data_IF_401329956256
#
_entry.id   IF_401329956256
#
_cell.length_a   1.000
_cell.length_b   1.000
_cell.length_c   1.000
_cell.angle_alpha   90.00
_cell.angle_beta   90.00
_cell.angle_gamma   90.00
#
_symmetry.space_group_name_H-M   'P 1'
#
loop_
_entity.id
_entity.type
_entity.pdbx_description
1 polymer ?
#
# COMPACT_ATOMS: atom_id res chain seq x y z
N UNK A 1 2.11 -16.88 -7.39
CA UNK A 1 1.95 -15.64 -7.75
C UNK A 1 1.02 -14.26 -7.13
N UNK A 2 1.77 -13.31 -6.88
CA UNK A 2 1.20 -12.37 -6.05
C UNK A 2 0.12 -11.01 -7.80
N UNK A 3 -0.12 -10.47 -6.65
CA UNK A 3 -0.48 -9.27 -7.64
C UNK A 3 -0.57 -8.29 -6.75
N UNK A 4 0.36 -6.51 -6.92
CA UNK A 4 0.11 -5.82 -6.28
C UNK A 4 -1.02 -4.45 -7.19
N UNK A 5 -1.81 -4.34 -5.79
CA UNK A 5 -3.17 -3.72 -5.91
C UNK A 5 -3.10 -2.27 -5.82
N UNK A 6 -1.97 -1.03 -6.48
CA UNK A 6 -2.33 0.27 -6.23
C UNK A 6 -3.44 0.83 -5.84
N UNK A 7 -3.69 2.04 -5.31
CA UNK A 7 -4.68 2.89 -5.23
C UNK A 7 -5.60 3.28 -6.63
N UNK A 8 -6.80 2.97 -6.88
CA UNK A 8 -7.16 3.24 -8.56
C UNK A 8 -8.12 4.43 -8.26
N UNK A 9 -9.01 4.96 -6.41
CA UNK A 9 -10.16 5.77 -6.91
C UNK A 9 -9.37 7.05 -5.77
N UNK A 10 -9.35 8.07 -6.08
CA UNK A 10 -8.87 9.22 -5.43
C UNK A 10 -10.52 9.62 -5.18
N UNK A 11 -10.00 10.22 -3.73
CA UNK A 11 -11.09 10.88 -2.86
C UNK A 11 -11.28 12.59 -3.05
N UNK A 12 -12.05 13.59 -2.08
CA UNK A 12 -11.97 14.84 -1.95
C UNK A 12 -10.87 14.76 -0.91
N UNK A 13 -9.69 16.07 -1.32
CA UNK A 13 -8.90 15.76 -0.86
C UNK A 13 -8.21 17.76 -0.64
N UNK A 14 -6.88 17.48 0.06
CA UNK A 14 -6.45 19.06 0.30
C UNK A 14 -5.53 18.79 -0.91
N UNK A 15 -5.85 19.92 -2.24
CA UNK A 15 -4.78 20.24 -3.37
C UNK A 15 -3.28 20.54 -2.92
N UNK A 16 -2.14 19.71 -3.01
CA UNK A 16 -0.90 19.82 -2.53
C UNK A 16 0.27 19.98 -4.02
N UNK A 17 1.29 20.73 -3.84
CA UNK A 17 2.18 20.80 -4.81
C UNK A 17 3.43 20.01 -4.37
N UNK A 18 4.01 18.82 -4.99
CA UNK A 18 4.91 18.18 -4.36
C UNK A 18 6.33 18.79 -3.76
N UNK A 19 6.89 18.96 -3.30
CA UNK A 19 8.24 19.35 -2.81
C UNK A 19 9.64 18.43 -3.21
N UNK A 20 8.54 17.07 -3.42
CA UNK A 20 9.73 15.76 -4.05
C UNK A 20 9.33 14.95 -2.65
N UNK A 21 9.91 13.25 -3.22
CA UNK A 21 9.74 12.43 -2.29
C UNK A 21 8.59 11.95 -1.38
N UNK A 22 7.28 12.66 -1.74
CA UNK A 22 5.82 12.18 -1.02
C UNK A 22 5.65 10.78 -1.87
N UNK A 23 5.38 9.36 -1.05
CA UNK A 23 4.90 8.59 -1.45
C UNK A 23 3.62 8.71 -2.62
N UNK A 24 3.52 8.72 -3.67
CA UNK A 24 2.03 8.01 -4.13
C UNK A 24 1.70 6.97 -4.47
N UNK A 25 0.58 6.41 -4.26
CA UNK A 25 -0.48 5.22 -4.50
C UNK A 25 -1.04 4.51 -4.84
N UNK A 26 -0.95 5.31 -6.15
CA UNK A 26 -1.35 5.55 -7.22
C UNK A 26 -0.85 5.03 -8.58
N UNK A 27 0.58 5.15 -8.34
CA UNK A 27 1.61 4.78 -9.19
C UNK A 27 2.89 4.23 -8.54
N UNK A 28 2.92 3.72 -7.45
CA UNK A 28 3.66 3.45 -6.30
C UNK A 28 5.37 3.83 -6.72
N UNK A 29 5.60 5.40 -7.15
CA UNK A 29 6.27 5.74 -6.73
C UNK A 29 6.61 7.08 -6.12
N UNK A 30 7.47 7.81 -5.37
CA UNK A 30 7.58 9.13 -4.88
C UNK A 30 7.23 10.02 -5.74
N UNK A 31 6.77 11.23 -5.41
CA UNK A 31 6.57 12.19 -6.29
C UNK A 31 8.12 12.97 -6.72
N UNK A 32 8.24 13.61 -7.93
CA UNK A 32 8.80 15.24 -8.47
C UNK A 32 8.24 16.14 -7.70
N UNK A 33 9.45 16.75 -7.37
CA UNK A 33 9.26 18.44 -6.99
C UNK A 33 8.37 18.92 -8.32
N UNK A 34 7.48 19.82 -7.55
CA UNK A 34 6.18 20.49 -8.66
C UNK A 34 5.11 19.97 -9.00
N UNK A 35 4.97 18.28 -9.09
CA UNK A 35 3.76 17.83 -9.02
C UNK A 35 2.82 17.54 -8.53
N UNK A 36 1.70 17.92 -8.92
CA UNK A 36 0.10 18.48 -8.49
C UNK A 36 -0.52 17.10 -7.86
N UNK A 37 -1.11 17.13 -6.56
CA UNK A 37 -1.27 16.12 -5.64
C UNK A 37 -2.19 16.19 -4.79
N UNK A 38 -2.82 15.59 -4.63
CA UNK A 38 -4.30 15.48 -3.95
C UNK A 38 -3.86 14.66 -2.37
N UNK A 39 -3.86 15.55 -1.28
CA UNK A 39 -3.94 14.60 -0.06
C UNK A 39 -5.59 14.17 0.47
N UNK A 40 -5.81 13.10 0.73
CA UNK A 40 -7.09 12.91 1.12
C UNK A 40 -7.19 11.34 2.10
N UNK A 41 -8.06 11.06 2.76
CA UNK A 41 -8.48 10.02 3.72
C UNK A 41 -8.75 8.85 2.61
N UNK A 42 -8.36 7.51 2.51
CA UNK A 42 -8.87 6.55 2.22
C UNK A 42 -9.08 5.35 3.34
N UNK A 43 -9.73 4.61 2.92
CA UNK A 43 -10.15 3.42 3.49
C UNK A 43 -9.63 2.13 2.40
N UNK A 44 -9.12 1.64 2.46
CA UNK A 44 -8.37 0.46 1.51
C UNK A 44 -9.62 -0.43 2.04
N UNK A 45 -9.98 -1.29 0.58
CA UNK A 45 -11.23 -2.42 1.27
C UNK A 45 -10.18 -3.93 1.81
N UNK A 46 -11.09 -4.65 2.71
CA UNK A 46 -10.97 -5.50 2.94
C UNK A 46 -11.50 -6.62 2.31
N UNK A 47 -11.08 -8.21 2.36
CA UNK A 47 -12.03 -9.07 1.80
C UNK A 47 -13.15 -9.50 2.28
N UNK A 48 -13.39 -8.86 3.50
CA UNK A 48 -15.03 -9.01 3.76
C UNK A 48 -15.19 -7.84 4.49
N UNK A 49 -16.32 -7.25 5.35
CA UNK A 49 -17.16 -6.32 6.49
C UNK A 49 -16.22 -6.54 7.45
N UNK A 50 -15.28 -5.51 8.06
CA UNK A 50 -14.47 -5.72 9.11
C UNK A 50 -14.26 -5.11 10.20
N UNK A 51 -13.96 -5.24 11.51
CA UNK A 51 -13.55 -4.53 12.66
C UNK A 51 -12.11 -3.94 12.41
N UNK A 52 -11.64 -4.60 11.79
CA UNK A 52 -10.18 -4.01 11.29
C UNK A 52 -10.01 -3.05 10.16
N UNK A 53 -11.11 -1.97 9.92
CA UNK A 53 -11.11 -1.25 8.72
C UNK A 53 -10.75 -0.05 9.40
N UNK A 54 -9.93 0.40 8.17
CA UNK A 54 -8.91 1.78 8.75
C UNK A 54 -9.32 2.91 8.16
N UNK A 55 -9.34 4.17 8.03
CA UNK A 55 -8.76 5.42 7.67
C UNK A 55 -7.26 5.78 7.90
N UNK A 56 -6.87 6.65 6.60
CA UNK A 56 -5.89 6.97 6.70
C UNK A 56 -5.49 7.90 5.52
N UNK A 57 -4.59 8.86 5.92
CA UNK A 57 -4.40 10.14 4.78
C UNK A 57 -3.37 9.45 3.59
N UNK A 58 -3.57 9.64 2.27
CA UNK A 58 -2.58 8.61 1.52
C UNK A 58 -2.85 10.00 0.17
N UNK A 59 -1.33 10.41 -0.06
CA UNK A 59 -1.03 11.04 -1.36
C UNK A 59 -1.65 10.51 -2.74
N UNK A 60 -2.19 10.54 -3.76
CA UNK A 60 -2.04 10.56 -5.04
C UNK A 60 -1.93 11.89 -6.07
N UNK A 61 -1.83 11.57 -7.12
CA UNK A 61 -1.41 12.78 -8.12
C UNK A 61 -3.45 13.10 -8.48
N UNK A 62 -3.31 14.68 -8.26
CA UNK A 62 -4.24 15.12 -8.56
C UNK A 62 -5.35 14.67 -9.95
N UNK A 63 -4.54 14.39 -11.11
CA UNK A 63 -4.91 14.32 -12.27
C UNK A 63 -4.70 12.39 -12.21
N UNK A 64 -5.57 11.67 -13.43
CA UNK A 64 -4.98 10.42 -13.23
C UNK A 64 -3.41 10.26 -13.85
N UNK A 65 -3.17 9.04 -13.62
CA UNK A 65 -1.50 8.59 -14.34
C UNK A 65 -1.84 7.18 -14.50
N UNK A 66 -0.38 6.73 -15.32
CA UNK A 66 -0.31 5.75 -15.65
C UNK A 66 -0.63 4.23 -14.77
N UNK A 67 -0.45 4.88 -13.82
CA UNK A 67 -0.46 3.90 -12.58
C UNK A 67 0.82 3.09 -12.65
N UNK A 68 1.16 1.91 -11.88
CA UNK A 68 2.83 1.11 -11.20
C UNK A 68 3.33 0.88 -13.21
N UNK A 69 4.40 1.12 -13.08
CA UNK A 69 5.34 0.81 -14.38
C UNK A 69 5.69 -0.73 -14.35
N UNK A 70 5.73 -1.70 -13.43
CA UNK A 70 6.11 -2.83 -13.05
C UNK A 70 4.91 -3.51 -12.31
N UNK A 71 5.12 -4.76 -12.64
CA UNK A 71 4.07 -6.03 -12.11
C UNK A 71 4.33 -6.69 -10.54
N UNK A 72 5.55 -6.29 -10.32
CA UNK A 72 6.75 -6.72 -9.33
C UNK A 72 6.49 -6.18 -7.89
N UNK A 73 7.24 -6.28 -7.77
CA UNK A 73 7.50 -5.62 -6.28
C UNK A 73 7.76 -3.97 -6.35
N UNK A 74 7.21 -2.85 -6.03
CA UNK A 74 7.30 -1.60 -6.37
C UNK A 74 9.02 -1.51 -5.77
N UNK A 75 9.66 -0.79 -7.18
CA UNK A 75 11.41 -0.35 -6.84
C UNK A 75 11.31 0.98 -5.82
N UNK A 76 10.78 1.54 -5.59
CA UNK A 76 10.41 2.93 -4.99
C UNK A 76 10.42 2.47 -3.70
N UNK A 77 9.56 1.36 -2.90
CA UNK A 77 9.00 1.10 -1.84
C UNK A 77 10.37 0.31 -1.45
N UNK A 78 11.43 -0.74 -1.87
CA UNK A 78 12.41 -1.48 -1.82
C UNK A 78 13.33 -0.25 -0.81
N UNK A 79 13.86 -1.11 0.03
CA UNK A 79 14.97 -0.62 1.14
C UNK A 79 13.96 0.62 2.32
N UNK A 80 12.48 0.73 2.46
CA UNK A 80 11.86 0.85 3.59
C UNK A 80 11.31 0.16 4.06
N UNK A 81 11.57 0.35 5.44
CA UNK A 81 10.61 -0.58 6.59
C UNK A 81 9.08 -0.53 6.17
N UNK A 82 8.50 -2.05 6.60
CA UNK A 82 7.03 -2.01 5.97
C UNK A 82 6.56 -2.76 6.90
N UNK A 83 5.33 -2.60 7.23
CA UNK A 83 4.46 -3.71 8.02
C UNK A 83 3.82 -4.59 7.25
N UNK A 84 3.82 -5.76 6.76
CA UNK A 84 2.91 -6.72 6.21
C UNK A 84 1.67 -7.33 6.68
N UNK A 85 0.69 -6.54 6.82
CA UNK A 85 -0.40 -6.65 7.64
C UNK A 85 -1.40 -7.89 6.80
N UNK A 86 -1.56 -9.44 7.12
CA UNK A 86 -1.97 -10.14 6.01
C UNK A 86 -3.32 -10.10 7.13
N UNK A 87 -4.56 -10.26 6.31
CA UNK A 87 -5.64 -10.78 6.44
C UNK A 87 -5.99 -12.22 5.60
N UNK A 88 -7.10 -12.44 6.83
CA UNK A 88 -7.89 -13.89 6.20
C UNK A 88 -8.76 -13.55 5.39
N UNK A 89 -10.48 -14.75 4.85
CA UNK A 89 -11.06 -14.34 3.94
C UNK A 89 -12.14 -13.71 4.96
N UNK A 90 -12.18 -13.48 6.13
CA UNK A 90 -13.19 -12.70 7.11
C UNK A 90 -12.93 -11.08 7.15
N UNK A 91 -11.54 -11.49 6.34
CA UNK A 91 -10.82 -9.38 6.86
C UNK A 91 -10.17 -9.43 8.59
N UNK A 92 -10.03 -10.65 8.92
CA UNK A 92 -9.27 -10.36 10.19
C UNK A 92 -7.89 -10.24 10.36
N UNK A 93 -6.95 -9.64 10.89
CA UNK A 93 -5.69 -9.69 10.84
C UNK A 93 -5.16 -11.16 11.42
N UNK A 94 -4.70 -11.58 10.65
CA UNK A 94 -3.98 -12.95 10.55
C UNK A 94 -2.42 -12.76 10.98
N UNK A 95 -2.18 -14.04 11.62
CA UNK A 95 -0.90 -13.90 12.82
C UNK A 95 0.20 -14.67 11.61
N UNK A 96 0.19 -14.56 10.49
CA UNK A 96 1.27 -13.82 9.23
C UNK A 96 1.85 -12.82 9.56
N UNK A 97 1.24 -12.02 9.92
CA UNK A 97 1.37 -10.27 9.70
C UNK A 97 2.87 -10.19 10.42
N UNK A 98 3.66 -9.44 9.62
CA UNK A 98 5.17 -9.03 9.99
C UNK A 98 5.56 -8.21 9.50
N UNK A 99 6.59 -7.81 10.15
CA UNK A 99 7.28 -6.82 9.60
C UNK A 99 8.39 -6.91 9.00
N UNK A 100 9.45 -5.94 7.63
CA UNK A 100 10.11 -6.32 7.18
C UNK A 100 11.02 -5.10 7.41
N UNK A 101 12.74 -4.73 7.13
CA UNK A 101 13.43 -3.28 7.23
C UNK A 101 13.34 -2.96 5.83
N UNK A 102 12.86 -3.67 4.86
CA UNK A 102 13.11 -3.27 3.21
C UNK A 102 14.18 -4.03 2.93
N UNK A 103 15.18 -5.13 2.63
CA UNK A 103 16.20 -5.69 2.70
C UNK A 103 15.60 -6.58 1.56
N UNK A 104 14.93 -7.24 2.19
CA UNK A 104 13.80 -8.52 1.55
C UNK A 104 12.73 -8.39 1.39
N UNK A 105 11.77 -7.52 0.82
CA UNK A 105 10.57 -7.34 1.02
C UNK A 105 9.96 -8.68 0.17
N UNK A 106 10.20 -9.13 -1.22
CA UNK A 106 9.65 -10.23 -1.64
C UNK A 106 9.98 -11.89 -1.01
N UNK A 107 10.65 -11.69 0.35
CA UNK A 107 11.23 -13.08 0.61
C UNK A 107 10.05 -12.69 2.15
N UNK A 108 10.28 -12.08 2.45
CA UNK A 108 9.15 -11.44 3.91
C UNK A 108 7.86 -11.86 2.74
N UNK A 109 7.17 -11.08 2.00
CA UNK A 109 6.11 -10.92 1.60
C UNK A 109 5.85 -12.85 1.03
N UNK A 110 6.49 -13.65 0.63
CA UNK A 110 6.38 -14.83 0.02
C UNK A 110 6.32 -15.71 1.24
N UNK A 111 6.78 -15.49 2.42
CA UNK A 111 6.84 -16.39 4.03
C UNK A 111 5.31 -15.93 4.34
N UNK A 112 4.67 -14.97 4.14
CA UNK A 112 3.52 -14.03 4.72
C UNK A 112 2.09 -15.13 3.87
N UNK A 113 2.77 -15.12 2.60
CA UNK A 113 1.94 -16.43 2.08
C UNK A 113 1.94 -18.07 1.67
N UNK A 114 3.01 -18.18 2.59
CA UNK A 114 3.23 -19.47 3.02
C UNK A 114 2.04 -20.03 3.39
N UNK A 115 1.08 -19.44 4.41
CA UNK A 115 -0.08 -19.38 4.63
C UNK A 115 -1.01 -19.82 3.87
N UNK A 116 -1.74 -20.72 3.33
CA UNK A 116 -2.69 -20.75 2.55
C UNK A 116 -4.31 -19.76 2.95
N UNK A 117 -3.85 -19.63 4.39
CA UNK A 117 -5.52 -18.46 4.90
C UNK A 117 -5.33 -17.60 4.46
N UNK A 118 -3.81 -16.88 4.30
CA UNK A 118 -3.89 -15.59 3.71
C UNK A 118 -4.21 -14.45 2.66
N UNK A 119 -5.62 -14.16 2.32
CA UNK A 119 -5.68 -14.17 0.73
C UNK A 119 -5.30 -12.43 0.43
N UNK A 120 -5.24 -11.19 1.37
CA UNK A 120 -4.72 -10.34 1.12
C UNK A 120 -3.62 -9.79 2.43
N UNK A 121 -3.18 -8.55 1.78
CA UNK A 121 -1.88 -8.16 2.56
C UNK A 121 -1.85 -6.92 2.20
N UNK A 122 -1.91 -6.15 3.31
CA UNK A 122 -1.81 -4.39 3.51
C UNK A 122 -0.17 -3.95 3.60
N UNK A 123 0.46 -3.44 2.88
CA UNK A 123 1.75 -2.82 3.27
C UNK A 123 1.23 -1.71 3.38
N UNK A 124 1.63 -1.49 4.59
CA UNK A 124 1.67 -0.46 5.53
C UNK A 124 3.34 0.08 6.42
N UNK A 125 2.97 1.94 6.39
CA UNK A 125 4.06 1.99 6.86
C UNK A 125 4.39 2.24 8.55
N UNK A 126 5.52 2.08 9.08
CA UNK A 126 5.75 1.35 10.42
C UNK A 126 5.19 2.29 11.41
N UNK A 127 5.52 3.59 11.00
CA UNK A 127 6.11 4.87 11.78
C UNK A 127 4.22 4.97 11.94
N UNK A 128 4.13 5.51 10.78
CA UNK A 128 2.60 6.04 10.41
C UNK A 128 1.34 5.13 10.45
N UNK A 129 1.35 3.77 10.44
CA UNK A 129 0.14 3.25 10.01
C UNK A 129 -0.40 3.46 8.81
N UNK A 130 -0.26 4.27 7.94
CA UNK A 130 -0.77 4.64 6.68
C UNK A 130 -0.37 3.34 5.65
N UNK A 131 -1.67 3.27 4.90
CA UNK A 131 -1.77 2.01 3.70
C UNK A 131 -0.56 2.52 2.54
N UNK A 132 0.11 1.52 2.00
CA UNK A 132 1.08 2.01 1.04
C UNK A 132 0.58 1.38 -0.66
N UNK A 133 0.16 0.01 -0.59
CA UNK A 133 -0.27 -0.84 -1.16
C UNK A 133 -0.81 -1.98 -1.26
N UNK A 134 -1.53 -3.00 -1.58
CA UNK A 134 -2.69 -3.88 -1.54
C UNK A 134 -1.87 -4.85 -2.36
N UNK A 135 -1.96 -6.07 -1.72
CA UNK A 135 -1.04 -7.15 -2.36
C UNK A 135 -2.20 -8.75 -2.49
N UNK A 136 -2.61 -9.03 -3.32
CA UNK A 136 -3.49 -10.43 -3.56
C UNK A 136 -3.03 -11.63 -4.21
N UNK A 137 -3.67 -12.96 -3.78
CA UNK A 137 -3.08 -14.15 -4.48
C UNK A 137 -4.50 -14.37 -5.39
#
# INVERSE_FOLDING_TARGET
MYVIRPLTVRGDGVAVVASGGEPLRCCLRDASAGEELVLFNYSPPLPAPSPYEERGAVFAHASSCAGPVSAGYPAEWVGRPQVLRAYDARGWIHPATRVHDGSDPEGALAAVFADPEVVEVHSRNVAYGCFMFAITR
#
